data_IF_537001886259
#
_entry.id   IF_537001886259
#
_cell.length_a   1.000
_cell.length_b   1.000
_cell.length_c   1.000
_cell.angle_alpha   90.00
_cell.angle_beta   90.00
_cell.angle_gamma   90.00
#
_symmetry.space_group_name_H-M   'P 1'
#
loop_
_entity.id
_entity.type
_entity.pdbx_description
1 polymer ?
#
# COMPACT_ATOMS: atom_id res chain seq x y z
N UNK A 1 63.03 -23.30 -36.13
CA UNK A 1 62.44 -23.02 -35.12
C UNK A 1 61.05 -22.14 -35.62
N UNK A 2 60.04 -22.98 -36.44
CA UNK A 2 58.56 -22.19 -37.13
C UNK A 2 57.82 -22.35 -35.91
N UNK A 3 57.45 -21.67 -35.62
CA UNK A 3 55.96 -21.45 -34.67
C UNK A 3 54.97 -21.79 -35.71
N UNK A 4 53.71 -22.62 -34.65
CA UNK A 4 53.08 -23.07 -35.35
C UNK A 4 51.84 -22.11 -34.50
N UNK A 5 51.15 -21.65 -35.47
CA UNK A 5 49.85 -20.78 -35.31
C UNK A 5 48.67 -21.48 -34.36
N UNK A 6 48.99 -20.95 -33.07
CA UNK A 6 47.98 -21.25 -31.81
C UNK A 6 46.36 -20.75 -33.05
N UNK A 7 45.64 -22.08 -32.99
CA UNK A 7 44.44 -21.30 -33.61
C UNK A 7 43.82 -20.83 -33.05
N UNK A 8 43.03 -19.44 -32.96
CA UNK A 8 42.30 -18.59 -32.18
C UNK A 8 40.73 -19.87 -32.53
N UNK A 9 40.45 -19.63 -30.37
CA UNK A 9 39.69 -20.07 -30.35
C UNK A 9 38.13 -19.53 -30.93
N UNK A 10 37.59 -20.15 -31.80
CA UNK A 10 36.13 -19.95 -32.42
C UNK A 10 35.60 -19.20 -31.00
N UNK A 11 34.97 -17.61 -31.43
CA UNK A 11 34.33 -17.54 -30.70
C UNK A 11 32.64 -17.87 -30.51
N UNK A 12 32.59 -18.93 -29.96
CA UNK A 12 31.35 -19.66 -30.35
C UNK A 12 30.44 -18.85 -29.83
N UNK A 13 30.50 -17.37 -29.27
CA UNK A 13 29.29 -16.33 -28.81
C UNK A 13 28.37 -15.98 -30.21
N UNK A 14 27.14 -16.25 -29.87
CA UNK A 14 26.52 -15.27 -30.74
C UNK A 14 25.73 -13.76 -30.01
N UNK A 15 25.69 -13.22 -31.06
CA UNK A 15 25.04 -11.95 -30.59
C UNK A 15 23.81 -11.75 -31.12
N UNK A 16 23.35 -11.96 -29.65
CA UNK A 16 21.38 -11.54 -29.58
C UNK A 16 21.43 -10.66 -30.55
N UNK A 17 20.19 -10.47 -31.69
CA UNK A 17 19.62 -9.36 -32.17
C UNK A 17 17.61 -9.10 -31.85
N UNK A 18 17.61 -9.88 -30.64
CA UNK A 18 16.48 -9.63 -30.40
C UNK A 18 15.94 -8.39 -29.58
N UNK A 19 16.64 -7.85 -29.06
CA UNK A 19 16.48 -6.18 -28.55
C UNK A 19 17.70 -5.60 -29.14
N UNK A 20 17.64 -4.41 -28.29
CA UNK A 20 18.55 -3.37 -28.56
C UNK A 20 19.68 -3.07 -27.80
N UNK A 21 19.60 -3.95 -26.64
CA UNK A 21 20.70 -4.63 -25.89
C UNK A 21 21.76 -5.19 -26.91
N UNK A 22 21.73 -6.33 -27.56
CA UNK A 22 22.53 -7.06 -28.50
C UNK A 22 23.82 -7.58 -27.47
N UNK A 23 22.74 -8.51 -26.30
CA UNK A 23 23.92 -8.92 -25.88
C UNK A 23 24.63 -10.64 -26.20
N UNK A 24 26.15 -10.63 -25.90
CA UNK A 24 26.52 -11.56 -26.15
C UNK A 24 26.37 -12.74 -25.64
N UNK A 25 25.99 -14.09 -26.18
CA UNK A 25 25.60 -15.03 -25.12
C UNK A 25 26.17 -16.21 -25.53
N UNK A 26 26.93 -16.97 -24.50
CA UNK A 26 27.79 -18.19 -24.59
C UNK A 26 27.22 -19.65 -25.01
N UNK A 27 27.66 -20.24 -25.85
CA UNK A 27 26.81 -21.46 -26.29
C UNK A 27 26.75 -22.23 -24.54
N UNK A 28 24.97 -22.84 -24.81
CA UNK A 28 24.29 -23.36 -23.15
C UNK A 28 23.72 -22.43 -22.41
N UNK A 29 24.32 -20.92 -23.02
CA UNK A 29 23.71 -20.11 -21.64
C UNK A 29 22.70 -19.11 -22.41
N UNK A 30 21.85 -19.06 -21.16
CA UNK A 30 21.22 -17.31 -21.71
C UNK A 30 21.42 -16.30 -21.68
N UNK A 31 20.76 -14.97 -22.36
CA UNK A 31 21.07 -13.92 -22.46
C UNK A 31 20.59 -13.24 -21.29
N UNK A 32 20.89 -11.51 -21.38
CA UNK A 32 20.61 -10.85 -20.25
C UNK A 32 19.41 -10.77 -19.60
N UNK A 33 18.18 -11.15 -20.66
CA UNK A 33 16.54 -11.49 -20.61
C UNK A 33 16.45 -12.74 -19.98
N UNK A 34 17.34 -13.75 -19.94
CA UNK A 34 16.88 -15.14 -19.49
C UNK A 34 15.96 -15.47 -20.66
N UNK A 35 15.41 -14.91 -21.77
CA UNK A 35 14.07 -15.36 -23.02
C UNK A 35 14.93 -16.30 -24.28
N UNK A 36 16.13 -15.89 -24.07
CA UNK A 36 17.34 -16.33 -25.34
C UNK A 36 18.19 -16.58 -24.94
N UNK A 37 18.31 -17.96 -25.55
CA UNK A 37 19.74 -18.69 -25.38
C UNK A 37 20.48 -19.10 -26.27
N UNK A 38 22.09 -19.34 -26.71
CA UNK A 38 22.64 -20.05 -27.52
C UNK A 38 22.76 -21.18 -27.60
N UNK A 39 22.14 -21.95 -28.33
CA UNK A 39 21.95 -23.38 -28.58
C UNK A 39 22.80 -23.38 -29.54
N UNK A 40 23.99 -23.90 -29.22
CA UNK A 40 25.26 -24.24 -30.10
C UNK A 40 25.33 -23.81 -31.59
N UNK A 41 25.64 -22.32 -30.88
CA UNK A 41 25.61 -21.46 -32.11
C UNK A 41 24.31 -21.19 -32.54
N UNK A 42 23.24 -20.91 -32.50
CA UNK A 42 21.67 -20.96 -32.50
C UNK A 42 20.56 -19.97 -31.88
N UNK A 43 20.37 -18.86 -32.13
CA UNK A 43 19.29 -17.81 -31.04
C UNK A 43 18.13 -19.19 -30.85
N UNK A 44 17.78 -19.05 -29.77
CA UNK A 44 16.78 -19.97 -29.32
C UNK A 44 15.88 -18.88 -28.64
N UNK A 45 14.63 -19.04 -28.50
CA UNK A 45 13.30 -18.42 -27.23
C UNK A 45 13.49 -19.88 -26.19
N UNK A 46 13.47 -19.12 -25.14
CA UNK A 46 13.42 -20.08 -23.94
C UNK A 46 11.93 -19.94 -23.27
N UNK A 47 11.89 -18.61 -23.35
CA UNK A 47 10.58 -18.35 -22.17
C UNK A 47 9.42 -17.93 -23.34
N UNK A 48 8.60 -18.71 -22.75
CA UNK A 48 7.45 -19.07 -24.34
C UNK A 48 6.34 -17.60 -23.27
N UNK A 49 5.67 -17.65 -24.57
CA UNK A 49 4.95 -16.41 -24.25
C UNK A 49 3.59 -16.71 -23.93
N UNK A 50 2.93 -15.93 -22.93
CA UNK A 50 1.77 -16.84 -21.99
C UNK A 50 0.50 -16.10 -22.57
N UNK A 51 -0.10 -17.40 -23.16
CA UNK A 51 -1.65 -16.87 -23.73
C UNK A 51 -2.23 -17.98 -22.37
N UNK A 52 -3.43 -16.77 -22.00
CA UNK A 52 -4.08 -17.11 -20.65
C UNK A 52 -5.15 -18.79 -21.06
N UNK A 53 -5.48 -18.69 -22.00
CA UNK A 53 -6.50 -19.54 -22.29
C UNK A 53 -6.17 -21.01 -22.67
N UNK A 54 -5.32 -21.10 -23.17
CA UNK A 54 -4.12 -22.07 -22.99
C UNK A 54 -3.27 -22.58 -22.11
N UNK A 55 -2.85 -21.45 -21.15
CA UNK A 55 -2.36 -21.93 -20.27
C UNK A 55 -3.16 -22.35 -19.07
N UNK A 56 -4.85 -22.42 -18.82
CA UNK A 56 -5.75 -22.86 -17.85
C UNK A 56 -5.93 -24.55 -18.60
N UNK A 57 -5.98 -24.01 -20.64
CA UNK A 57 -6.47 -25.89 -20.31
C UNK A 57 -5.08 -26.56 -20.35
N UNK A 58 -4.35 -26.20 -20.96
CA UNK A 58 -2.89 -27.15 -20.25
C UNK A 58 -2.52 -27.30 -18.34
N UNK A 59 -3.42 -26.93 -17.80
CA UNK A 59 -3.61 -27.08 -16.45
C UNK A 59 -2.40 -26.16 -15.89
N UNK A 60 -1.67 -24.93 -16.32
CA UNK A 60 -0.76 -23.65 -15.63
C UNK A 60 -1.01 -23.14 -15.00
N UNK A 61 -0.41 -22.55 -14.00
CA UNK A 61 -0.43 -22.05 -12.46
C UNK A 61 -0.90 -20.18 -13.47
N UNK A 62 -1.80 -19.98 -12.69
CA UNK A 62 -1.85 -18.55 -13.32
C UNK A 62 -2.11 -17.92 -11.62
N UNK A 63 -1.87 -16.68 -11.59
CA UNK A 63 -2.23 -15.52 -10.70
C UNK A 63 -3.63 -15.09 -10.77
N UNK A 64 -4.41 -15.71 -10.18
CA UNK A 64 -5.80 -15.37 -10.53
C UNK A 64 -6.23 -13.79 -10.04
N UNK A 65 -6.43 -12.84 -11.49
CA UNK A 65 -6.53 -11.38 -11.12
C UNK A 65 -7.99 -11.51 -11.02
N UNK A 66 -8.47 -11.43 -8.95
CA UNK A 66 -9.61 -11.34 -8.45
C UNK A 66 -10.32 -13.03 -8.46
N UNK A 67 -9.93 -13.71 -7.15
CA UNK A 67 -10.70 -14.97 -6.81
C UNK A 67 -11.85 -14.06 -6.13
N UNK A 68 -13.01 -14.14 -7.03
CA UNK A 68 -13.98 -13.84 -6.09
C UNK A 68 -15.51 -13.03 -6.71
N UNK A 69 -16.09 -13.82 -6.87
CA UNK A 69 -18.05 -13.89 -7.66
C UNK A 69 -17.68 -14.36 -9.39
N UNK A 70 -18.55 -14.65 -9.89
CA UNK A 70 -19.21 -15.09 -10.91
C UNK A 70 -20.59 -14.15 -10.10
N UNK A 71 -21.53 -13.29 -10.66
CA UNK A 71 -21.86 -12.88 -12.17
C UNK A 71 -21.95 -11.35 -12.47
N UNK A 72 -21.11 -11.61 -14.06
CA UNK A 72 -21.48 -10.17 -15.09
C UNK A 72 -21.66 -11.14 -16.22
N UNK A 73 -22.38 -10.74 -17.10
CA UNK A 73 -23.13 -10.97 -18.02
C UNK A 73 -23.50 -9.82 -19.18
N UNK A 74 -23.05 -8.49 -19.48
CA UNK A 74 -23.63 -7.79 -20.29
C UNK A 74 -22.55 -7.42 -20.97
N UNK A 75 -22.01 -7.84 -21.66
CA UNK A 75 -20.11 -7.88 -22.13
C UNK A 75 -19.91 -6.55 -23.07
N UNK A 76 -18.67 -6.15 -23.32
CA UNK A 76 -17.66 -6.65 -25.11
C UNK A 76 -16.24 -6.41 -24.07
N UNK A 77 -15.74 -7.67 -23.88
CA UNK A 77 -15.93 -9.14 -23.66
C UNK A 77 -15.66 -9.86 -23.07
N UNK A 78 -15.78 -10.57 -22.30
CA UNK A 78 -15.77 -11.62 -21.49
C UNK A 78 -15.53 -13.31 -22.27
N UNK A 79 -16.07 -13.36 -23.73
CA UNK A 79 -16.47 -14.18 -24.95
C UNK A 79 -15.80 -14.79 -25.93
N UNK A 80 -14.89 -13.52 -26.23
CA UNK A 80 -14.43 -13.11 -27.78
C UNK A 80 -12.75 -13.11 -27.85
N UNK A 81 -12.34 -14.51 -27.85
CA UNK A 81 -11.08 -14.96 -28.43
C UNK A 81 -9.76 -14.86 -27.46
N UNK A 82 -9.20 -15.48 -27.82
CA UNK A 82 -7.82 -15.30 -27.09
C UNK A 82 -7.43 -14.26 -26.69
N UNK A 83 -7.06 -14.29 -25.15
CA UNK A 83 -6.76 -13.03 -24.08
C UNK A 83 -4.88 -13.32 -24.37
N UNK A 84 -4.60 -12.39 -24.97
CA UNK A 84 -3.09 -12.11 -25.25
C UNK A 84 -2.49 -10.99 -24.07
N UNK A 85 -1.94 -11.57 -23.51
CA UNK A 85 -0.71 -11.13 -21.48
C UNK A 85 0.47 -10.67 -22.49
N UNK A 86 0.76 -9.15 -22.02
CA UNK A 86 2.15 -9.19 -22.09
C UNK A 86 3.23 -9.98 -21.70
N UNK A 87 3.10 -10.57 -20.84
CA UNK A 87 3.62 -11.51 -19.64
C UNK A 87 4.58 -12.80 -20.60
N UNK A 88 6.11 -12.58 -21.09
CA UNK A 88 6.96 -13.34 -21.59
C UNK A 88 6.43 -12.97 -23.11
N UNK A 89 6.27 -11.60 -23.67
CA UNK A 89 6.02 -11.36 -24.73
C UNK A 89 7.52 -10.61 -25.55
N UNK A 90 8.65 -10.28 -24.75
CA UNK A 90 9.61 -9.06 -24.75
C UNK A 90 9.52 -8.14 -25.29
N UNK A 91 10.24 -7.48 -25.48
CA UNK A 91 10.26 -5.46 -25.74
C UNK A 91 11.72 -5.55 -26.65
N UNK A 92 11.06 -4.80 -27.76
CA UNK A 92 11.66 -4.24 -28.46
C UNK A 92 12.08 -3.02 -28.27
N UNK A 93 10.77 -2.27 -27.37
CA UNK A 93 10.99 -1.02 -26.59
C UNK A 93 12.39 -0.21 -26.34
N UNK A 94 13.03 0.83 -26.26
CA UNK A 94 12.32 1.50 -27.38
C UNK A 94 13.45 1.81 -28.61
N UNK A 95 12.73 1.09 -29.52
CA UNK A 95 13.28 0.69 -30.92
C UNK A 95 11.78 0.78 -32.14
N UNK A 96 12.43 0.92 -33.52
CA UNK A 96 11.70 0.72 -34.69
C UNK A 96 11.46 -0.53 -34.76
N UNK A 97 11.70 -2.00 -34.31
CA UNK A 97 10.95 -3.10 -34.47
C UNK A 97 9.64 -3.38 -34.12
N UNK A 98 8.87 -3.98 -34.87
CA UNK A 98 7.77 -3.82 -33.98
C UNK A 98 7.18 -4.69 -32.83
N UNK A 99 6.67 -4.62 -32.08
CA UNK A 99 6.44 -5.71 -31.27
C UNK A 99 6.37 -7.26 -31.51
N UNK A 100 6.92 -8.13 -30.81
CA UNK A 100 7.28 -9.46 -30.78
C UNK A 100 5.81 -10.07 -31.48
N UNK A 101 4.44 -10.21 -30.54
CA UNK A 101 3.21 -9.97 -31.09
C UNK A 101 2.51 -8.90 -31.59
N UNK A 102 1.72 -9.20 -32.42
CA UNK A 102 1.08 -8.77 -33.04
C UNK A 102 0.14 -9.49 -33.48
N UNK A 103 -1.47 -9.46 -32.86
CA UNK A 103 -2.43 -10.37 -33.17
C UNK A 103 -3.90 -9.74 -33.64
N UNK A 104 -4.59 -9.85 -34.79
CA UNK A 104 -5.61 -9.69 -35.47
C UNK A 104 -6.56 -10.23 -35.07
N UNK A 105 -7.98 -9.70 -34.78
CA UNK A 105 -8.96 -10.27 -34.43
C UNK A 105 -10.12 -9.43 -35.14
N UNK A 106 -11.80 -9.63 -35.38
CA UNK A 106 -12.55 -8.93 -35.35
C UNK A 106 -13.95 -9.07 -34.46
N UNK A 107 -13.99 -8.09 -34.11
CA UNK A 107 -15.14 -7.93 -33.04
C UNK A 107 -16.35 -7.17 -33.79
N UNK A 108 -17.32 -7.64 -33.62
CA UNK A 108 -18.64 -7.35 -34.34
C UNK A 108 -18.41 -6.29 -35.93
N UNK A 109 -17.57 -7.10 -36.56
CA UNK A 109 -17.25 -6.41 -38.03
C UNK A 109 -16.08 -5.28 -37.82
N UNK A 110 -15.53 -5.13 -36.73
CA UNK A 110 -14.52 -4.53 -36.53
C UNK A 110 -13.04 -4.98 -36.10
N UNK A 111 -12.00 -4.66 -37.08
CA UNK A 111 -11.12 -5.42 -36.97
C UNK A 111 -9.82 -4.57 -35.90
N UNK A 112 -9.95 -5.38 -35.11
CA UNK A 112 -8.86 -5.06 -33.73
C UNK A 112 -7.67 -5.46 -33.47
N UNK A 113 -6.43 -5.15 -33.48
CA UNK A 113 -5.20 -5.54 -33.60
C UNK A 113 -4.90 -5.26 -32.03
N UNK A 114 -4.40 -6.30 -31.49
CA UNK A 114 -3.88 -6.36 -30.46
C UNK A 114 -2.58 -6.05 -30.66
N UNK A 115 -1.32 -5.08 -29.83
CA UNK A 115 0.24 -4.92 -30.07
C UNK A 115 0.54 -5.21 -28.84
N UNK A 116 1.51 -6.21 -28.54
CA UNK A 116 1.81 -6.89 -27.25
C UNK A 116 3.37 -6.50 -27.15
N UNK A 117 3.85 -5.40 -26.16
CA UNK A 117 5.04 -5.39 -25.07
C UNK A 117 5.33 -5.44 -24.07
N UNK A 118 6.17 -6.23 -23.57
CA UNK A 118 6.72 -5.62 -22.21
C UNK A 118 7.11 -4.92 -21.72
N UNK A 119 6.84 -3.64 -20.70
CA UNK A 119 7.55 -2.46 -19.96
C UNK A 119 8.94 -3.37 -19.64
N UNK A 120 9.75 -2.18 -19.68
CA UNK A 120 10.95 -2.39 -19.03
C UNK A 120 10.95 -2.03 -17.32
N UNK A 121 11.57 -2.62 -16.84
CA UNK A 121 11.38 -2.74 -14.85
C UNK A 121 11.78 -1.23 -14.77
N UNK A 122 12.37 -0.85 -15.65
CA UNK A 122 13.40 0.35 -14.86
C UNK A 122 12.25 1.60 -14.53
N UNK A 123 11.05 1.72 -15.29
CA UNK A 123 10.04 2.42 -14.99
C UNK A 123 8.94 1.87 -14.06
N UNK A 124 9.16 0.80 -13.51
CA UNK A 124 8.14 0.45 -12.73
C UNK A 124 8.27 0.70 -11.15
N UNK A 125 7.02 0.85 -10.57
CA UNK A 125 7.13 1.14 -8.56
C UNK A 125 6.21 0.59 -8.46
N UNK A 126 5.98 0.22 -6.77
CA UNK A 126 4.65 -0.21 -5.97
C UNK A 126 4.05 1.08 -5.25
N UNK A 127 3.07 1.15 -5.43
CA UNK A 127 2.50 1.89 -3.82
C UNK A 127 2.04 1.18 -3.13
N UNK A 128 2.57 2.12 -1.74
CA UNK A 128 2.27 0.86 -0.98
C UNK A 128 1.36 1.33 0.20
N UNK A 129 0.15 0.62 0.44
CA UNK A 129 -0.55 1.36 1.69
C UNK A 129 -0.37 0.51 3.03
N UNK A 130 -0.21 1.39 4.02
CA UNK A 130 0.30 0.71 5.04
C UNK A 130 -0.94 0.42 6.31
N UNK A 131 -1.52 -0.14 6.65
CA UNK A 131 -2.66 -0.80 7.62
C UNK A 131 -2.51 -0.51 9.11
N UNK A 132 -1.74 1.12 9.75
CA UNK A 132 -1.47 1.39 11.18
C UNK A 132 -1.82 3.04 11.18
N UNK A 133 -2.20 3.40 12.30
CA UNK A 133 -2.59 4.85 12.97
C UNK A 133 -1.52 5.44 13.34
N UNK A 134 -0.12 4.17 13.60
CA UNK A 134 1.12 5.48 14.02
C UNK A 134 1.28 6.11 12.57
N UNK A 135 2.11 7.20 13.31
CA UNK A 135 3.44 8.31 12.76
C UNK A 135 4.02 7.41 12.37
N UNK A 136 4.55 7.33 10.79
CA UNK A 136 5.84 7.01 10.15
C UNK A 136 6.60 7.58 9.87
N UNK A 137 6.47 8.92 9.33
CA UNK A 137 7.16 10.06 8.56
C UNK A 137 6.32 11.06 8.33
N UNK A 138 6.79 12.23 7.91
CA UNK A 138 6.38 13.48 6.78
C UNK A 138 6.01 12.58 5.67
N UNK A 139 5.39 13.31 4.77
CA UNK A 139 5.48 13.46 3.65
C UNK A 139 6.63 13.37 2.21
N UNK A 140 7.58 13.16 1.91
CA UNK A 140 8.52 13.03 1.09
C UNK A 140 9.70 12.62 1.92
N UNK A 141 9.55 11.63 3.36
CA UNK A 141 10.57 11.30 4.20
C UNK A 141 11.19 10.01 3.63
N UNK A 142 12.50 10.00 2.94
CA UNK A 142 13.10 9.09 2.27
C UNK A 142 12.83 7.52 2.74
N UNK A 143 12.47 6.27 2.00
CA UNK A 143 12.00 5.05 2.51
C UNK A 143 13.36 4.24 2.15
N UNK A 144 13.76 3.77 2.89
CA UNK A 144 15.70 2.96 3.00
C UNK A 144 15.17 1.51 2.77
N UNK A 145 16.02 0.65 2.15
CA UNK A 145 16.29 -0.75 2.33
C UNK A 145 17.82 -0.95 2.69
N UNK A 146 18.21 -1.70 3.38
CA UNK A 146 19.68 -1.81 3.36
C UNK A 146 20.47 -0.58 2.79
N UNK A 147 19.70 0.30 3.60
CA UNK A 147 20.68 1.64 4.00
C UNK A 147 20.09 2.38 2.30
N UNK A 148 19.97 2.28 1.51
CA UNK A 148 19.94 2.50 0.40
C UNK A 148 18.11 3.00 0.07
N UNK A 149 18.06 4.20 -0.66
CA UNK A 149 17.13 5.23 -0.44
C UNK A 149 16.16 4.31 -1.95
N UNK A 150 14.94 3.91 -1.80
CA UNK A 150 14.23 2.93 -2.58
C UNK A 150 12.75 4.05 -2.68
N UNK A 151 12.43 4.91 -2.54
CA UNK A 151 11.19 5.83 -2.40
C UNK A 151 11.31 6.45 -1.57
N UNK A 152 10.04 7.11 -1.56
CA UNK A 152 9.21 8.02 -0.29
C UNK A 152 7.98 7.86 0.70
N UNK A 153 8.09 8.45 1.62
CA UNK A 153 6.64 8.48 1.93
C UNK A 153 5.81 9.57 1.13
N UNK A 154 4.79 8.86 0.36
CA UNK A 154 3.72 9.56 -0.50
C UNK A 154 2.05 10.22 0.07
N UNK A 155 1.58 10.91 -0.40
CA UNK A 155 0.46 11.29 0.05
C UNK A 155 -0.41 10.24 1.02
N UNK A 156 -0.95 10.89 2.24
CA UNK A 156 -1.58 10.09 3.14
C UNK A 156 -3.08 9.70 2.15
N UNK A 157 -3.77 8.80 2.41
CA UNK A 157 -5.17 8.37 1.70
C UNK A 157 -5.90 7.25 2.43
N UNK A 158 -7.33 7.91 2.99
CA UNK A 158 -8.12 7.51 3.65
C UNK A 158 -7.68 6.96 5.33
N UNK A 159 -6.52 7.89 5.76
CA UNK A 159 -6.04 7.71 6.90
C UNK A 159 -4.75 6.65 7.24
N UNK A 160 -4.69 6.27 6.32
CA UNK A 160 -2.68 4.92 6.39
C UNK A 160 -2.08 5.93 5.47
N UNK A 161 -1.00 6.08 6.10
CA UNK A 161 0.05 6.76 5.07
C UNK A 161 0.69 5.33 4.17
N UNK A 162 0.86 6.38 2.96
CA UNK A 162 1.52 5.48 1.82
C UNK A 162 2.93 5.80 1.52
N UNK A 163 3.55 4.42 0.96
CA UNK A 163 4.84 4.84 0.01
C UNK A 163 4.96 4.51 -1.15
N UNK A 164 5.33 5.44 -1.89
CA UNK A 164 5.87 5.60 -3.47
C UNK A 164 7.15 4.94 -3.25
N UNK A 165 7.49 3.79 -3.30
CA UNK A 165 8.77 2.57 -3.73
C UNK A 165 8.97 2.75 -5.28
N UNK A 166 10.51 2.46 -5.70
CA UNK A 166 10.67 2.22 -6.99
C UNK A 166 10.88 3.65 -8.19
N UNK A 167 10.77 3.25 -9.22
CA UNK A 167 10.89 4.31 -10.60
C UNK A 167 12.09 4.25 -11.18
N UNK A 168 12.09 5.11 -12.18
CA UNK A 168 13.35 5.60 -12.72
C UNK A 168 14.39 6.02 -12.13
N UNK A 169 14.22 6.44 -11.08
CA UNK A 169 15.38 7.32 -10.27
C UNK A 169 16.19 6.49 -9.18
N UNK A 170 15.27 5.51 -8.71
CA UNK A 170 16.37 4.59 -7.69
C UNK A 170 16.35 3.66 -8.78
N UNK A 171 15.89 2.67 -9.76
CA UNK A 171 16.16 1.82 -10.01
C UNK A 171 17.44 1.79 -11.10
N UNK A 172 17.35 3.07 -12.03
CA UNK A 172 18.57 3.59 -13.03
C UNK A 172 19.30 4.94 -12.77
N UNK A 173 18.71 5.67 -11.87
CA UNK A 173 19.13 7.23 -11.29
C UNK A 173 20.66 7.06 -10.07
N UNK A 174 20.31 6.14 -9.48
CA UNK A 174 21.29 5.74 -8.31
C UNK A 174 22.45 5.21 -8.64
N UNK A 175 22.98 4.70 -7.50
CA UNK A 175 23.92 3.46 -8.06
C UNK A 175 23.83 2.21 -8.02
N UNK A 176 24.75 1.53 -8.77
CA UNK A 176 24.35 0.14 -8.76
C UNK A 176 23.68 -0.48 -7.56
N UNK A 177 24.42 -0.43 -6.48
CA UNK A 177 23.74 -0.93 -4.88
C UNK A 177 22.06 -0.41 -4.64
N UNK A 178 21.98 0.66 -4.96
CA UNK A 178 20.69 1.08 -5.12
C UNK A 178 19.57 0.36 -6.17
N UNK A 179 19.68 0.75 -7.34
CA UNK A 179 19.10 -0.15 -8.12
C UNK A 179 18.94 -1.77 -7.94
N UNK A 180 20.17 -2.36 -7.17
CA UNK A 180 19.66 -3.53 -6.95
C UNK A 180 18.76 -3.85 -6.22
N UNK A 181 18.91 -3.04 -5.03
CA UNK A 181 18.17 -2.98 -3.56
C UNK A 181 16.81 -3.22 -3.62
N UNK A 182 16.48 -2.00 -4.32
CA UNK A 182 15.12 -1.51 -5.04
C UNK A 182 14.29 -2.67 -6.01
N UNK A 183 14.98 -3.15 -6.73
CA UNK A 183 14.78 -4.14 -7.51
C UNK A 183 13.99 -5.15 -6.28
N UNK A 184 15.02 -5.54 -5.89
CA UNK A 184 15.00 -7.11 -5.27
C UNK A 184 14.29 -6.86 -3.82
N UNK A 185 13.78 -5.57 -3.28
CA UNK A 185 12.47 -4.70 -2.52
C UNK A 185 11.33 -5.05 -3.06
N UNK A 186 11.28 -4.50 -4.35
CA UNK A 186 10.22 -4.72 -5.52
C UNK A 186 9.23 -6.02 -5.40
N UNK A 187 10.26 -6.61 -6.39
CA UNK A 187 10.09 -8.32 -6.21
C UNK A 187 9.97 -8.66 -5.25
N UNK A 188 10.68 -8.80 -4.09
CA UNK A 188 10.51 -9.38 -2.52
C UNK A 188 8.73 -8.89 -2.42
N UNK A 189 8.63 -7.83 -2.21
CA UNK A 189 6.82 -7.30 -2.07
C UNK A 189 5.79 -7.94 -3.01
N UNK A 190 6.11 -8.52 -3.97
CA UNK A 190 4.79 -8.95 -5.02
C UNK A 190 5.28 -10.18 -4.98
N UNK A 191 6.36 -10.23 -4.71
CA UNK A 191 6.13 -12.18 -4.13
C UNK A 191 5.36 -12.57 -2.51
N UNK A 192 4.75 -11.74 -2.44
CA UNK A 192 4.52 -11.67 -0.67
C UNK A 192 4.95 -12.44 0.30
N UNK A 193 6.83 -11.40 0.05
CA UNK A 193 7.75 -11.81 0.90
C UNK A 193 7.57 -10.64 2.12
N UNK A 194 8.00 -10.66 3.44
CA UNK A 194 8.38 -9.48 4.19
C UNK A 194 9.57 -8.67 3.70
N UNK A 195 9.73 -7.20 3.58
CA UNK A 195 10.81 -6.43 3.85
C UNK A 195 10.44 -5.44 4.71
N UNK A 196 11.80 -5.42 5.39
CA UNK A 196 11.95 -4.27 6.23
C UNK A 196 12.49 -2.67 5.77
N UNK A 197 11.45 -1.97 6.01
CA UNK A 197 11.96 -0.42 5.39
C UNK A 197 12.51 0.40 6.70
N UNK A 198 13.30 1.42 6.53
CA UNK A 198 13.36 2.29 7.23
C UNK A 198 13.23 3.60 6.68
N UNK A 199 12.18 4.49 7.18
CA UNK A 199 11.82 5.90 7.10
C UNK A 199 13.04 7.12 7.69
N UNK A 200 13.50 7.70 7.10
CA UNK A 200 14.52 8.33 7.64
C UNK A 200 14.19 9.57 8.31
N UNK A 201 14.38 9.43 10.33
CA UNK A 201 14.13 9.99 10.81
C UNK A 201 13.45 9.57 11.67
N UNK A 202 12.65 8.64 11.28
CA UNK A 202 10.96 8.23 11.97
C UNK A 202 10.81 7.14 12.27
N UNK A 203 10.57 6.04 11.11
CA UNK A 203 10.23 4.66 12.07
C UNK A 203 10.77 3.73 11.21
N UNK A 204 10.98 2.22 11.72
CA UNK A 204 11.45 1.08 11.19
C UNK A 204 10.33 0.37 10.71
N UNK A 205 10.03 -0.12 9.85
CA UNK A 205 8.66 -0.56 9.11
C UNK A 205 9.06 -2.43 8.30
N UNK A 206 8.42 -3.26 9.01
CA UNK A 206 8.29 -4.43 8.41
C UNK A 206 6.91 -4.51 7.51
N UNK A 207 6.53 -4.69 6.40
CA UNK A 207 5.60 -4.67 5.72
C UNK A 207 5.11 -5.97 4.84
N UNK A 208 4.32 -6.36 4.82
CA UNK A 208 4.21 -7.91 3.85
C UNK A 208 2.82 -7.99 3.46
N UNK A 209 2.49 -7.90 2.07
CA UNK A 209 1.02 -7.99 1.41
C UNK A 209 -0.10 -9.21 2.38
N UNK A 210 -0.76 -8.64 2.41
CA UNK A 210 -2.00 -9.26 3.41
C UNK A 210 -1.05 -9.89 4.85
N UNK A 211 -0.60 -9.51 5.43
CA UNK A 211 -0.42 -9.44 6.87
C UNK A 211 0.01 -8.09 7.65
N UNK A 212 -0.42 -7.65 8.71
CA UNK A 212 -0.21 -6.87 9.51
C UNK A 212 1.29 -6.06 9.61
N UNK A 213 1.68 -4.76 9.39
CA UNK A 213 2.85 -4.05 9.30
C UNK A 213 3.36 -4.54 10.79
N UNK A 214 4.54 -4.31 11.17
CA UNK A 214 5.36 -3.98 12.47
C UNK A 214 5.96 -2.58 12.79
N UNK A 215 5.28 -1.87 13.14
CA UNK A 215 6.14 -0.79 13.41
C UNK A 215 7.02 -0.72 14.42
N UNK A 216 8.06 -0.31 14.74
CA UNK A 216 9.51 -0.19 15.97
C UNK A 216 9.25 -1.35 16.86
N UNK A 217 9.42 -2.34 16.04
CA UNK A 217 8.79 -3.96 16.78
C UNK A 217 7.82 -4.50 17.57
N UNK A 218 6.75 -3.34 17.39
CA UNK A 218 5.21 -3.53 17.57
C UNK A 218 4.75 -3.86 16.14
N UNK A 219 3.88 -5.42 16.34
CA UNK A 219 3.03 -5.91 15.26
C UNK A 219 1.44 -4.84 15.37
N UNK A 220 1.10 -4.40 14.87
CA UNK A 220 0.06 -4.11 14.32
C UNK A 220 -1.23 -5.08 14.40
N UNK A 221 -2.06 -4.41 15.00
CA UNK A 221 -3.49 -5.66 15.62
C UNK A 221 -4.78 -5.81 15.11
N UNK A 222 -4.77 -4.47 15.04
CA UNK A 222 -6.27 -3.63 13.87
C UNK A 222 -5.83 -2.38 13.20
N UNK A 223 -6.96 -2.41 11.99
CA UNK A 223 -6.92 -1.54 10.91
C UNK A 223 -7.75 -0.27 11.29
N UNK A 224 -7.05 0.75 10.97
CA UNK A 224 -8.15 2.43 10.48
C UNK A 224 -8.69 2.03 10.01
N UNK A 225 -10.29 2.10 10.32
CA UNK A 225 -11.46 1.81 9.28
C UNK A 225 -11.51 3.35 9.17
N UNK A 226 -11.45 4.48 9.70
CA UNK A 226 -11.22 5.71 9.19
C UNK A 226 -10.95 7.02 10.74
N UNK A 227 -11.18 8.54 9.93
CA UNK A 227 -10.81 8.99 11.14
C UNK A 227 -12.09 8.86 12.06
N UNK A 228 -11.46 9.81 13.21
CA UNK A 228 -12.23 10.05 14.72
C UNK A 228 -14.09 10.25 14.26
N UNK A 229 -14.33 11.16 13.09
CA UNK A 229 -15.31 11.48 13.12
C UNK A 229 -16.25 10.09 12.56
N UNK A 230 -15.45 9.43 11.47
CA UNK A 230 -16.01 8.52 10.36
C UNK A 230 -16.84 7.04 11.47
N UNK A 231 -15.75 7.07 12.62
CA UNK A 231 -15.66 6.37 13.63
C UNK A 231 -16.73 6.46 14.65
N UNK A 232 -16.95 7.82 14.59
CA UNK A 232 -18.84 8.04 15.53
C UNK A 232 -19.48 7.90 14.56
N UNK A 233 -19.89 7.94 13.05
CA UNK A 233 -20.58 8.07 12.29
C UNK A 233 -21.06 6.37 12.25
N UNK A 234 -20.00 5.21 12.05
CA UNK A 234 -20.21 3.64 12.07
C UNK A 234 -20.74 3.36 13.41
N UNK A 235 -20.25 3.88 14.76
CA UNK A 235 -20.54 3.11 16.32
C UNK A 235 -21.33 4.29 16.93
N UNK A 236 -21.81 4.91 16.74
CA UNK A 236 -22.78 5.82 17.45
C UNK A 236 -24.20 5.28 18.25
N UNK A 237 -24.79 4.22 17.40
CA UNK A 237 -25.64 3.47 17.57
C UNK A 237 -25.31 2.35 18.78
N UNK A 238 -24.31 2.18 19.01
CA UNK A 238 -23.66 0.82 19.57
C UNK A 238 -23.17 1.50 20.64
N UNK A 239 -22.91 2.94 20.90
CA UNK A 239 -22.52 3.54 22.26
C UNK A 239 -23.79 3.82 22.66
N UNK A 240 -24.71 4.03 22.28
CA UNK A 240 -26.28 4.66 22.91
C UNK A 240 -26.86 3.91 23.84
N UNK A 241 -26.55 4.54 25.47
CA UNK A 241 -27.20 4.39 26.32
C UNK A 241 -26.09 3.25 27.20
N UNK A 242 -24.40 2.89 26.65
CA UNK A 242 -23.61 2.86 27.03
C UNK A 242 -22.18 3.91 28.22
N UNK A 243 -22.48 5.00 27.36
CA UNK A 243 -22.07 6.32 27.20
C UNK A 243 -22.10 7.62 26.90
N UNK A 244 -22.28 8.76 28.02
CA UNK A 244 -22.84 9.84 27.81
C UNK A 244 -22.37 11.13 27.18
N UNK A 245 -21.23 10.87 26.96
CA UNK A 245 -20.08 11.07 25.92
C UNK A 245 -19.44 9.89 25.04
N UNK A 246 -18.66 10.31 24.06
CA UNK A 246 -17.84 9.40 23.22
C UNK A 246 -16.53 10.33 22.74
N UNK A 247 -15.55 10.54 23.34
CA UNK A 247 -14.59 11.47 22.07
C UNK A 247 -13.72 9.84 21.12
N UNK A 248 -13.65 10.07 20.15
CA UNK A 248 -12.46 9.54 19.15
C UNK A 248 -11.49 10.25 18.80
N UNK A 249 -10.58 10.17 19.54
CA UNK A 249 -9.27 10.63 19.72
C UNK A 249 -8.17 10.09 18.07
N UNK A 250 -7.67 11.22 17.32
CA UNK A 250 -7.83 11.03 16.10
C UNK A 250 -6.57 12.50 15.75
N UNK A 251 -5.35 11.67 14.88
CA UNK A 251 -4.54 12.72 14.32
C UNK A 251 -5.12 13.96 13.04
N UNK A 252 -6.01 13.04 12.60
CA UNK A 252 -6.66 13.98 10.93
C UNK A 252 -7.95 14.25 11.55
N UNK A 253 -8.96 13.74 12.32
CA UNK A 253 -10.77 14.37 12.91
C UNK A 253 -10.37 13.90 14.23
N UNK A 254 -10.52 14.17 15.23
CA UNK A 254 -11.12 13.87 16.41
C UNK A 254 -12.71 13.96 16.53
N UNK A 255 -13.28 13.32 16.91
CA UNK A 255 -14.53 13.41 17.26
C UNK A 255 -15.14 13.44 18.00
N UNK A 256 -16.38 13.89 18.60
CA UNK A 256 -17.22 13.99 19.57
C UNK A 256 -18.67 13.73 19.40
N UNK A 257 -19.22 12.44 20.08
CA UNK A 257 -20.62 11.90 19.52
C UNK A 257 -21.50 12.67 20.10
N UNK A 258 -21.66 13.54 21.15
CA UNK A 258 -23.31 14.63 21.74
C UNK A 258 -23.11 15.42 20.57
N UNK A 259 -21.98 16.31 19.95
CA UNK A 259 -22.05 17.12 18.98
C UNK A 259 -22.61 16.65 17.45
N UNK A 260 -21.70 15.04 17.15
CA UNK A 260 -21.69 15.03 16.08
C UNK A 260 -22.87 14.56 15.43
N UNK A 261 -23.40 14.82 14.27
CA UNK A 261 -24.57 14.71 13.52
C UNK A 261 -25.34 13.28 13.72
N UNK A 262 -24.53 11.84 13.83
CA UNK A 262 -24.81 10.52 14.36
C UNK A 262 -25.21 10.73 15.88
N UNK A 263 -24.90 11.58 16.60
CA UNK A 263 -25.50 11.84 18.11
C UNK A 263 -27.02 12.26 17.83
N UNK A 264 -26.90 13.57 17.53
CA UNK A 264 -28.23 14.16 16.96
C UNK A 264 -29.20 13.42 16.51
N UNK A 265 -28.97 12.80 15.44
CA UNK A 265 -30.07 11.66 15.28
C UNK A 265 -30.71 10.83 16.08
N UNK A 266 -29.63 9.94 16.78
CA UNK A 266 -30.01 8.95 17.86
C UNK A 266 -30.51 10.04 19.30
N UNK A 267 -30.71 11.32 19.09
CA UNK A 267 -31.37 12.17 19.84
C UNK A 267 -30.53 12.17 21.25
N UNK A 268 -29.35 12.35 21.25
CA UNK A 268 -27.98 11.89 22.41
C UNK A 268 -27.72 13.19 22.90
N UNK A 269 -28.13 13.47 24.42
CA UNK A 269 -27.94 14.88 24.85
C UNK A 269 -26.48 15.27 24.86
N UNK A 270 -26.87 16.89 24.87
CA UNK A 270 -25.45 17.45 24.57
C UNK A 270 -24.95 17.20 26.43
N UNK A 271 -23.38 17.58 26.39
CA UNK A 271 -22.53 16.95 27.65
C UNK A 271 -22.02 18.35 27.98
N UNK A 272 -21.87 19.69 27.05
CA UNK A 272 -21.22 20.56 27.28
C UNK A 272 -19.61 20.49 27.32
N UNK A 273 -19.26 18.75 26.98
CA UNK A 273 -17.71 19.04 26.42
C UNK A 273 -17.39 20.11 25.94
N UNK A 274 -16.04 20.57 25.88
CA UNK A 274 -14.79 21.44 25.24
C UNK A 274 -13.91 20.45 24.47
N UNK A 275 -13.75 20.71 23.06
CA UNK A 275 -11.97 20.20 22.75
C UNK A 275 -11.45 21.25 22.67
N UNK A 276 -10.27 21.10 23.07
CA UNK A 276 -9.34 21.98 22.19
C UNK A 276 -8.31 21.60 21.10
N UNK A 277 -8.88 22.42 19.95
CA UNK A 277 -8.96 22.05 18.93
C UNK A 277 -9.94 23.40 17.92
N UNK A 278 -9.00 23.28 15.83
CA UNK A 278 -9.96 24.14 15.45
C UNK A 278 -10.94 23.02 14.91
N UNK A 279 -12.61 23.78 15.55
CA UNK A 279 -13.81 23.52 15.45
C UNK A 279 -13.72 23.33 13.51
N UNK A 280 -14.36 21.94 13.28
CA UNK A 280 -14.67 22.38 11.38
C UNK A 280 -16.10 22.13 11.74
N UNK A 281 -16.92 21.18 11.77
CA UNK A 281 -18.03 21.07 12.53
C UNK A 281 -18.71 21.13 13.19
N UNK A 282 -19.97 20.52 13.79
CA UNK A 282 -20.55 20.03 15.30
C UNK A 282 -19.85 18.81 14.91
N UNK A 283 -19.45 18.62 16.76
CA UNK A 283 -18.32 17.23 16.37
C UNK A 283 -17.18 16.81 16.01
N UNK A 284 -16.96 17.84 15.03
CA UNK A 284 -15.59 17.59 14.25
C UNK A 284 -14.27 18.47 14.50
N UNK A 285 -13.18 18.12 15.26
CA UNK A 285 -12.26 18.92 15.72
C UNK A 285 -10.88 18.51 14.51
N UNK A 286 -10.26 19.29 14.09
CA UNK A 286 -8.88 19.29 13.52
C UNK A 286 -7.87 19.84 14.57
N UNK A 287 -6.83 18.89 14.09
CA UNK A 287 -5.40 19.81 14.72
C UNK A 287 -5.89 19.82 16.79
N UNK A 288 -6.04 18.28 17.15
CA UNK A 288 -6.20 18.49 18.38
C UNK A 288 -4.89 18.29 18.98
N UNK A 289 -3.75 17.57 18.44
CA UNK A 289 -2.42 17.07 19.17
C UNK A 289 -1.63 17.04 17.52
N UNK A 290 -0.54 17.19 17.40
CA UNK A 290 0.37 16.72 16.60
C UNK A 290 0.41 14.74 16.37
N UNK A 291 0.91 14.67 15.15
CA UNK A 291 1.03 13.19 14.84
C UNK A 291 2.04 12.91 15.50
N UNK A 292 2.09 11.05 16.04
CA UNK A 292 3.04 10.68 16.66
C UNK A 292 2.73 9.17 16.60
N UNK A 293 3.20 8.29 18.15
CA UNK A 293 2.85 6.66 18.25
C UNK A 293 2.29 6.75 19.38
N UNK A 294 1.50 7.72 20.02
CA UNK A 294 0.35 7.87 20.66
C UNK A 294 -0.82 7.65 20.66
N UNK A 295 -1.86 7.98 21.80
CA UNK A 295 -3.38 7.73 21.28
C UNK A 295 -3.74 8.33 19.96
N UNK A 296 -4.12 7.38 19.05
CA UNK A 296 -4.95 7.45 17.50
C UNK A 296 -3.95 8.36 16.84
N UNK A 297 -2.95 7.81 16.90
CA UNK A 297 -1.66 8.38 15.87
C UNK A 297 -1.29 9.32 16.04
N UNK A 298 -1.38 10.17 17.54
CA UNK A 298 -0.94 11.66 17.75
C UNK A 298 0.12 11.36 18.82
N UNK A 299 0.41 12.64 18.98
CA UNK A 299 1.99 12.18 20.25
C UNK A 299 1.27 12.35 21.56
N UNK A 300 -0.16 12.38 21.61
CA UNK A 300 -0.41 12.04 22.99
C UNK A 300 -0.43 10.98 24.28
N UNK A 301 0.06 11.08 25.42
CA UNK A 301 -0.15 9.79 26.32
C UNK A 301 -0.89 10.25 27.22
N UNK A 302 -1.95 11.06 27.26
CA UNK A 302 -2.88 11.33 28.20
C UNK A 302 -4.03 12.45 27.21
N UNK A 303 -5.09 11.44 27.31
CA UNK A 303 -6.22 11.87 26.08
C UNK A 303 -6.76 12.82 26.93
N UNK A 304 -7.09 13.03 28.15
CA UNK A 304 -7.60 14.57 28.41
C UNK A 304 -7.05 15.71 28.18
N UNK A 305 -6.10 15.64 27.50
CA UNK A 305 -4.75 17.20 26.89
C UNK A 305 -5.77 17.83 26.26
N UNK A 306 -6.21 16.73 25.34
CA UNK A 306 -7.09 17.96 24.55
C UNK A 306 -8.73 18.12 24.89
N UNK A 307 -8.75 18.42 25.81
CA UNK A 307 -10.58 18.61 27.14
C UNK A 307 -10.19 20.12 27.27
N UNK A 308 -10.77 20.56 27.05
CA UNK A 308 -11.32 22.13 27.74
C UNK A 308 -12.09 22.20 28.87
N UNK A 309 -12.74 23.17 29.97
CA UNK A 309 -13.49 23.45 31.17
C UNK A 309 -14.97 22.70 30.76
N UNK A 310 -15.07 21.67 31.26
CA UNK A 310 -17.35 21.91 30.35
C UNK A 310 -17.85 22.21 31.07
N UNK A 311 -18.96 22.63 29.91
CA UNK A 311 -19.42 23.76 30.45
C UNK A 311 -21.07 23.65 31.25
N UNK A 312 -21.05 24.31 32.47
CA UNK A 312 -21.48 24.02 33.61
C UNK A 312 -23.17 24.61 33.38
N UNK A 313 -23.32 24.86 32.55
CA UNK A 313 -24.70 24.71 32.39
C UNK A 313 -25.64 23.96 31.71
N UNK A 314 -24.49 22.97 31.14
CA UNK A 314 -25.13 21.50 30.25
C UNK A 314 -24.81 20.48 31.33
N UNK A 315 -23.10 20.48 31.32
CA UNK A 315 -22.94 19.31 32.18
C UNK A 315 -22.79 18.66 33.16
N UNK A 316 -22.97 17.88 33.67
CA UNK A 316 -23.87 17.10 35.29
C UNK A 316 -22.92 16.41 35.66
N UNK A 317 -22.26 16.15 37.17
CA UNK A 317 -21.90 15.37 37.83
C UNK A 317 -22.59 14.13 37.81
N UNK A 318 -21.27 12.83 37.65
CA UNK A 318 -21.90 11.74 37.16
C UNK A 318 -21.76 11.20 35.77
N UNK A 319 -21.65 12.30 34.59
CA UNK A 319 -21.81 11.60 33.38
C UNK A 319 -20.84 10.78 32.81
N UNK A 320 -20.71 10.17 31.96
CA UNK A 320 -19.54 8.89 31.74
C UNK A 320 -19.13 9.86 30.54
N UNK A 321 -17.58 9.35 30.24
CA UNK A 321 -17.35 9.30 29.22
C UNK A 321 -16.25 8.62 28.39
N UNK A 322 -16.67 8.29 27.29
CA UNK A 322 -15.34 6.88 27.05
C UNK A 322 -14.82 7.93 25.44
N UNK A 323 -13.20 8.03 25.82
CA UNK A 323 -11.97 8.42 25.04
C UNK A 323 -11.77 7.32 24.42
N UNK A 324 -11.43 7.27 23.49
CA UNK A 324 -10.97 5.93 22.73
C UNK A 324 -10.19 6.21 21.18
N UNK A 325 -9.57 5.59 20.65
CA UNK A 325 -9.11 5.70 19.54
C UNK A 325 -9.74 5.04 18.45
N UNK A 326 -9.01 5.23 16.96
CA UNK A 326 -10.16 4.48 15.99
C UNK A 326 -10.02 3.53 15.71
N UNK A 327 -8.99 2.68 16.12
CA UNK A 327 -8.72 1.50 16.59
C UNK A 327 -9.48 0.88 17.72
N UNK A 328 -9.70 1.20 18.75
CA UNK A 328 -10.17 1.29 19.82
C UNK A 328 -8.92 0.40 20.43
N UNK A 329 -7.47 0.43 20.39
CA UNK A 329 -6.57 -0.04 20.99
C UNK A 329 -5.89 1.07 22.21
N UNK A 330 -6.46 2.15 21.96
CA UNK A 330 -6.40 2.95 23.51
C UNK A 330 -8.23 3.31 23.83
N UNK A 331 -8.35 2.50 24.49
CA UNK A 331 -9.68 3.11 25.68
C UNK A 331 -9.47 3.59 26.64
N UNK A 332 -10.16 3.99 27.37
CA UNK A 332 -10.45 4.89 29.02
C UNK A 332 -11.77 5.24 29.40
N UNK A 333 -12.29 4.99 30.49
CA UNK A 333 -14.08 5.43 31.13
C UNK A 333 -13.65 6.71 32.13
N UNK A 334 -13.81 7.83 31.81
CA UNK A 334 -14.27 8.53 33.18
C UNK A 334 -15.74 8.86 33.13
N UNK A 335 -15.79 9.97 34.68
CA UNK A 335 -16.96 9.70 35.52
C UNK A 335 -16.61 11.65 35.64
N UNK A 336 -17.13 12.70 35.21
CA UNK A 336 -17.48 13.94 35.92
C UNK A 336 -17.24 14.02 37.62
N UNK A 337 -16.70 14.74 38.11
CA UNK A 337 -16.92 14.91 39.35
C UNK A 337 -18.01 15.92 39.87
N UNK A 338 -17.93 16.37 41.27
CA UNK A 338 -18.57 17.05 41.60
C UNK A 338 -18.01 19.01 40.68
N UNK A 339 -16.88 19.03 40.53
CA UNK A 339 -16.24 19.93 39.71
C UNK A 339 -16.37 19.74 38.14
N UNK A 340 -17.21 18.92 37.76
CA UNK A 340 -17.01 18.92 36.42
C UNK A 340 -15.77 18.32 35.84
N UNK A 341 -14.82 17.83 36.36
CA UNK A 341 -13.44 17.10 35.65
C UNK A 341 -13.63 15.57 35.96
N UNK A 342 -13.26 15.27 34.71
CA UNK A 342 -13.39 14.03 34.55
C UNK A 342 -12.21 13.12 35.06
N UNK A 343 -12.44 12.26 36.14
CA UNK A 343 -11.76 11.32 37.05
C UNK A 343 -11.93 9.35 36.13
N UNK A 344 -10.71 9.56 36.12
CA UNK A 344 -10.36 7.75 35.16
C UNK A 344 -11.11 6.66 36.34
N UNK A 345 -11.88 6.24 35.42
CA UNK A 345 -12.65 4.69 36.33
C UNK A 345 -12.26 3.44 35.31
N UNK A 346 -12.70 2.15 36.53
CA UNK A 346 -12.46 0.99 35.28
C UNK A 346 -13.67 1.02 34.24
N UNK A 347 -12.86 0.35 32.62
CA UNK A 347 -14.32 0.14 32.24
C UNK A 347 -15.56 -0.74 32.75
N UNK A 348 -16.42 0.02 32.12
CA UNK A 348 -17.63 -1.28 32.59
C UNK A 348 -17.35 -2.63 31.78
N UNK A 349 -17.87 -3.13 32.52
CA UNK A 349 -18.33 -4.56 32.31
C UNK A 349 -18.11 -4.80 30.87
N UNK A 350 -18.85 -5.54 29.48
CA UNK A 350 -19.16 -5.86 28.63
C UNK A 350 -20.86 -6.67 28.64
#
# INVERSE_FOLDING_TARGET
MTETPTAAATDDRIRCDACPVMCYIRPGMAGACDRYANDNGTLVRVDPHVLIERTIAEGGALVAFAAGSEAWNGSLTRDAGTFVTAIGAGTTYPDYKPAPFIVSSEIEGIDMVTVVTEGIFSYCGIKLKIDTDRHLGPEQATVRVEGEPVGHVTTIEYGSQMMSLGGVHHLTGGGKKEGRVTCDALMALCNKQAVELTVDGSATVVVQAGRPPIVNGVREERMRVGCGSATIGMFARQWLGLADEVVVVDDHITGVLSEHQAGRYLGIPETGIKIKGRRSTPGRYFKVAEPGTGWGGTNLTDPLAILGPFDAKVARRGETMLMVSTTGEHAAHFVLDGDLKPVETDMPAP
#
